data_IF_317745099543
#
_entry.id   IF_317745099543
#
_cell.length_a   1.000
_cell.length_b   1.000
_cell.length_c   1.000
_cell.angle_alpha   90.00
_cell.angle_beta   90.00
_cell.angle_gamma   90.00
#
_symmetry.space_group_name_H-M   'P 1'
#
loop_
_entity.id
_entity.type
_entity.pdbx_description
1 polymer ?
#
# COMPACT_ATOMS: atom_id res chain seq x y z
N UNK A 1 -2.24 -30.21 23.77
CA UNK A 1 -2.78 -29.40 24.82
C UNK A 1 -1.91 -28.31 24.14
N UNK A 2 -2.17 -27.13 24.31
CA UNK A 2 -1.24 -26.03 23.68
C UNK A 2 -1.93 -24.96 24.80
N UNK A 3 -0.54 -24.10 24.99
CA UNK A 3 -0.73 -22.89 26.15
C UNK A 3 -0.65 -21.69 25.47
N UNK A 4 -1.38 -20.77 24.72
CA UNK A 4 -1.33 -19.48 24.86
C UNK A 4 -0.40 -18.67 25.37
N UNK A 5 0.52 -17.89 24.71
CA UNK A 5 1.28 -16.99 25.50
C UNK A 5 1.43 -15.68 25.22
N UNK A 6 1.85 -14.64 25.90
CA UNK A 6 2.32 -13.72 25.57
C UNK A 6 3.77 -13.26 25.84
N UNK A 7 4.48 -12.51 24.69
CA UNK A 7 5.64 -12.25 24.55
C UNK A 7 5.99 -11.00 24.89
N UNK A 8 7.20 -10.68 25.70
CA UNK A 8 7.66 -9.48 25.92
C UNK A 8 9.41 -9.15 25.86
N UNK A 9 9.59 -8.89 24.66
CA UNK A 9 11.09 -9.34 24.79
C UNK A 9 11.63 -10.23 24.93
N UNK A 10 12.02 -10.79 25.72
CA UNK A 10 13.28 -12.14 26.16
C UNK A 10 11.95 -13.00 27.01
N UNK A 11 10.92 -12.65 27.45
CA UNK A 11 9.91 -13.14 28.71
C UNK A 11 8.38 -14.02 28.11
N UNK A 12 8.68 -14.51 28.10
CA UNK A 12 6.68 -15.33 27.54
C UNK A 12 5.71 -15.22 29.09
N UNK A 13 4.82 -14.57 29.25
CA UNK A 13 3.87 -14.18 30.34
C UNK A 13 2.33 -14.70 30.04
N UNK A 14 1.65 -14.88 30.61
CA UNK A 14 -0.06 -14.78 30.28
C UNK A 14 -0.74 -15.96 29.73
N UNK A 15 0.20 -16.85 30.47
CA UNK A 15 -0.11 -18.82 30.05
C UNK A 15 -1.73 -18.41 30.42
N UNK A 16 -2.18 -19.27 29.00
CA UNK A 16 -3.68 -20.04 29.41
C UNK A 16 -3.67 -21.20 28.10
N UNK A 17 -4.16 -22.11 28.69
CA UNK A 17 -4.44 -23.25 27.81
C UNK A 17 -5.46 -23.23 27.09
N UNK A 18 -5.16 -23.93 26.14
CA UNK A 18 -6.13 -23.82 24.84
C UNK A 18 -6.65 -25.55 24.40
N UNK A 19 -7.59 -25.47 24.46
CA UNK A 19 -8.36 -26.44 24.35
C UNK A 19 -8.74 -26.64 22.18
N UNK A 20 -8.46 -28.19 21.92
CA UNK A 20 -8.00 -28.45 20.35
C UNK A 20 -9.43 -27.44 19.98
N UNK A 21 -10.45 -27.70 20.15
CA UNK A 21 -11.58 -27.01 19.71
C UNK A 21 -11.32 -25.90 19.19
N UNK A 22 -10.98 -24.74 20.88
CA UNK A 22 -10.52 -23.63 20.72
C UNK A 22 -9.65 -22.93 19.50
N UNK A 23 -8.67 -24.11 19.35
CA UNK A 23 -7.46 -24.08 18.85
C UNK A 23 -7.89 -24.21 17.05
N UNK A 24 -8.80 -25.15 16.72
CA UNK A 24 -9.19 -25.31 15.66
C UNK A 24 -10.19 -24.05 14.92
N UNK A 25 -11.15 -23.70 16.10
CA UNK A 25 -12.28 -22.17 15.96
C UNK A 25 -11.01 -21.13 15.58
N UNK A 26 -9.61 -20.97 16.47
CA UNK A 26 -8.22 -20.00 15.73
C UNK A 26 -8.09 -20.06 14.69
N UNK A 27 -8.05 -21.33 14.49
CA UNK A 27 -6.95 -21.86 13.17
C UNK A 27 -8.26 -21.25 11.72
N UNK A 28 -9.70 -21.59 12.02
CA UNK A 28 -10.64 -21.03 10.52
C UNK A 28 -10.66 -19.75 10.67
N UNK A 29 -10.71 -18.72 11.80
CA UNK A 29 -10.42 -17.72 12.10
C UNK A 29 -9.19 -16.69 11.23
N UNK A 30 -8.29 -17.15 11.56
CA UNK A 30 -6.66 -17.15 11.17
C UNK A 30 -6.80 -17.19 9.39
N UNK A 31 -7.04 -18.11 9.05
CA UNK A 31 -6.96 -18.40 7.68
C UNK A 31 -7.96 -17.21 6.62
N UNK A 32 -8.88 -17.18 7.35
CA UNK A 32 -9.50 -15.88 6.63
C UNK A 32 -9.26 -14.61 6.94
N UNK A 33 -8.35 -14.13 8.00
CA UNK A 33 -7.55 -13.35 8.18
C UNK A 33 -5.65 -13.14 7.25
N UNK A 34 -5.49 -14.14 6.90
CA UNK A 34 -4.50 -14.60 6.16
C UNK A 34 -4.98 -14.24 4.53
N UNK A 35 -6.01 -14.95 4.38
CA UNK A 35 -6.81 -14.95 2.77
C UNK A 35 -6.88 -13.09 2.70
N UNK A 36 -7.05 -12.43 3.70
CA UNK A 36 -7.43 -10.90 3.45
C UNK A 36 -6.29 -10.12 3.21
N UNK A 37 -4.91 -10.91 4.15
CA UNK A 37 -3.72 -10.53 4.20
C UNK A 37 -2.94 -10.56 3.16
N UNK A 38 -3.06 -11.34 2.34
CA UNK A 38 -2.10 -12.11 0.86
C UNK A 38 -3.21 -10.88 -0.05
N UNK A 39 -4.08 -10.73 -0.20
CA UNK A 39 -4.93 -9.64 -0.73
C UNK A 39 -4.65 -8.12 -0.42
N UNK A 40 -4.76 -7.94 0.12
CA UNK A 40 -3.80 -6.75 0.54
C UNK A 40 -2.69 -6.09 0.61
N UNK A 41 -1.69 -7.46 0.81
CA UNK A 41 -0.34 -6.88 0.23
C UNK A 41 0.10 -6.30 -0.82
N UNK A 42 -0.72 -6.53 -1.49
CA UNK A 42 -0.89 -5.82 -3.10
C UNK A 42 -1.30 -4.80 -2.60
N UNK A 43 -1.79 -3.72 -2.18
CA UNK A 43 -2.62 -2.55 -1.94
C UNK A 43 -1.18 -2.13 -1.04
N UNK A 44 -1.02 -2.77 0.10
CA UNK A 44 0.42 -2.29 0.83
C UNK A 44 1.42 -1.65 -0.36
N UNK A 45 1.39 -2.74 -0.76
CA UNK A 45 3.39 -2.40 -2.05
C UNK A 45 2.86 -1.14 -2.95
N UNK A 46 1.45 -0.71 -3.39
CA UNK A 46 1.31 0.79 -3.62
C UNK A 46 1.41 1.92 -2.67
N UNK A 47 0.69 1.56 -1.68
CA UNK A 47 1.05 2.74 -0.75
C UNK A 47 2.12 2.74 -0.13
N UNK A 48 2.80 1.71 -0.34
CA UNK A 48 4.64 1.76 0.23
C UNK A 48 5.21 2.91 -0.42
N UNK A 49 4.98 2.36 -1.81
CA UNK A 49 6.18 3.19 -2.68
C UNK A 49 5.75 4.05 -3.20
N UNK A 50 4.27 5.02 -2.99
CA UNK A 50 4.02 6.02 -2.93
C UNK A 50 4.87 6.97 -1.77
N UNK A 51 4.89 6.16 -0.43
CA UNK A 51 5.48 6.77 0.75
C UNK A 51 6.84 7.26 0.77
N UNK A 52 7.83 5.98 -0.50
CA UNK A 52 9.07 5.89 -1.16
C UNK A 52 9.25 7.38 -1.86
N UNK A 53 8.33 7.44 -2.39
CA UNK A 53 8.59 8.48 -3.50
C UNK A 53 8.73 9.91 -2.86
N UNK A 54 7.71 10.23 -1.89
CA UNK A 54 7.38 11.08 -0.44
C UNK A 54 9.08 11.54 -0.20
N UNK A 55 9.54 10.14 0.81
CA UNK A 55 10.30 10.23 1.65
C UNK A 55 11.97 10.42 0.80
N UNK A 56 11.85 9.86 -0.41
CA UNK A 56 12.91 9.77 -1.25
C UNK A 56 13.33 11.10 -1.78
N UNK A 57 12.07 12.36 -2.14
CA UNK A 57 12.41 13.52 -2.65
C UNK A 57 12.56 14.36 -1.57
N UNK A 58 12.55 14.51 -0.35
CA UNK A 58 12.53 15.01 1.33
C UNK A 58 14.63 14.42 1.22
N UNK A 59 14.55 13.47 1.22
CA UNK A 59 16.49 12.44 1.73
C UNK A 59 17.07 13.23 0.32
N UNK A 60 16.27 13.56 -1.05
CA UNK A 60 17.89 14.05 -1.87
C UNK A 60 17.32 15.62 -1.19
N UNK A 61 16.13 16.38 -0.96
CA UNK A 61 16.48 17.79 -0.65
C UNK A 61 17.43 18.14 0.66
N UNK A 62 17.62 17.14 1.25
CA UNK A 62 18.21 17.58 2.76
C UNK A 62 19.52 17.55 2.55
N UNK A 63 20.21 16.33 1.60
CA UNK A 63 21.23 16.17 1.33
C UNK A 63 22.26 17.41 0.27
N UNK A 64 20.98 17.46 -0.83
CA UNK A 64 21.57 19.33 -1.25
C UNK A 64 21.51 20.17 -0.40
N UNK A 65 20.69 20.26 0.85
CA UNK A 65 20.76 21.76 1.78
C UNK A 65 22.13 21.68 2.25
N UNK A 66 22.77 20.21 2.78
CA UNK A 66 23.69 19.93 3.95
C UNK A 66 25.38 20.06 2.99
N UNK A 67 25.21 20.09 1.64
CA UNK A 67 26.63 20.52 0.58
C UNK A 67 26.33 22.12 0.60
N UNK A 68 27.76 22.97 0.91
CA UNK A 68 27.61 24.20 1.15
C UNK A 68 27.25 24.83 -0.38
N UNK A 69 25.70 25.47 -0.41
CA UNK A 69 25.41 26.51 -1.12
C UNK A 69 26.09 26.17 -2.50
N UNK A 70 26.10 25.20 -3.33
CA UNK A 70 26.24 25.16 -4.75
C UNK A 70 25.08 23.95 -5.41
N UNK A 71 24.13 24.12 -5.76
CA UNK A 71 23.50 23.32 -6.49
C UNK A 71 23.84 23.06 -7.60
N UNK A 72 24.25 21.97 -8.16
CA UNK A 72 25.11 21.93 -9.13
C UNK A 72 24.76 20.67 -10.51
N UNK A 73 25.60 20.16 -11.18
CA UNK A 73 24.64 19.84 -12.29
C UNK A 73 24.40 17.88 -11.72
N UNK A 74 25.54 17.94 -11.08
CA UNK A 74 25.24 16.46 -10.07
C UNK A 74 24.34 16.51 -8.92
N UNK A 75 23.76 17.48 -8.28
CA UNK A 75 22.28 17.31 -8.16
C UNK A 75 21.03 17.46 -8.30
N UNK A 76 21.64 17.78 -9.84
CA UNK A 76 20.38 17.84 -10.62
C UNK A 76 19.88 16.65 -11.31
N UNK A 77 21.22 15.53 -11.48
CA UNK A 77 21.42 14.73 -11.79
C UNK A 77 20.56 13.26 -11.17
N UNK A 78 20.92 13.48 -9.71
CA UNK A 78 20.39 12.76 -8.53
C UNK A 78 19.13 12.98 -8.47
N UNK A 79 18.88 14.11 -8.29
CA UNK A 79 17.48 14.51 -8.14
C UNK A 79 16.46 13.47 -9.42
N UNK A 80 16.85 13.96 -10.46
CA UNK A 80 16.28 13.32 -11.53
C UNK A 80 15.88 12.06 -11.54
N UNK A 81 17.55 11.28 -11.28
CA UNK A 81 17.40 9.89 -11.43
C UNK A 81 16.76 9.05 -10.53
N UNK A 82 16.22 9.92 -9.12
CA UNK A 82 15.53 9.49 -7.87
C UNK A 82 13.99 9.59 -8.29
N UNK A 83 14.00 10.68 -8.77
CA UNK A 83 12.12 11.13 -8.70
C UNK A 83 12.52 10.13 -9.90
N UNK A 84 12.77 9.74 -10.78
CA UNK A 84 12.53 8.75 -12.38
C UNK A 84 12.18 7.48 -11.57
N UNK A 85 12.76 6.96 -10.83
CA UNK A 85 13.59 5.73 -10.15
C UNK A 85 12.19 5.21 -9.24
N UNK A 86 11.63 6.22 -8.50
CA UNK A 86 10.85 5.93 -7.56
C UNK A 86 9.58 6.08 -8.19
N UNK A 87 9.46 6.79 -9.42
CA UNK A 87 8.14 6.82 -10.20
C UNK A 87 7.85 6.23 -10.88
N UNK A 88 8.86 5.37 -11.34
CA UNK A 88 8.67 3.71 -12.30
C UNK A 88 8.04 2.84 -10.86
N UNK A 89 8.70 2.58 -9.90
CA UNK A 89 8.24 1.99 -8.63
C UNK A 89 6.67 2.25 -8.46
N UNK A 90 6.51 3.51 -8.15
CA UNK A 90 4.69 3.16 -8.03
C UNK A 90 4.13 2.91 -9.04
N UNK A 91 4.18 3.65 -10.14
CA UNK A 91 3.81 3.23 -11.40
C UNK A 91 3.90 1.96 -11.93
N UNK A 92 4.59 1.14 -11.84
CA UNK A 92 4.65 -0.50 -11.70
C UNK A 92 4.09 -1.14 -10.53
N UNK A 93 4.18 -0.59 -9.36
CA UNK A 93 3.13 -0.92 -8.02
C UNK A 93 1.67 -1.20 -8.13
N UNK A 94 1.33 0.04 -8.86
CA UNK A 94 -0.13 0.37 -9.20
C UNK A 94 -0.80 -0.84 -10.49
N UNK A 95 -0.22 -0.86 -11.45
CA UNK A 95 -0.45 -1.90 -12.15
C UNK A 95 0.00 -2.53 -11.57
N UNK A 96 0.52 -3.87 -11.38
CA UNK A 96 1.00 -5.04 -10.32
C UNK A 96 -0.39 -5.36 -9.46
N UNK A 97 -0.75 -4.37 -8.50
CA UNK A 97 -1.85 -4.54 -7.98
C UNK A 97 -3.42 -4.49 -8.74
N UNK A 98 -3.39 -4.20 -10.23
CA UNK A 98 -4.67 -4.29 -10.88
C UNK A 98 -4.46 -5.33 -11.58
N UNK A 99 -3.98 -5.79 -12.06
CA UNK A 99 -3.54 -6.73 -12.62
C UNK A 99 -3.93 -8.03 -11.94
N UNK A 100 -3.26 -8.21 -10.71
CA UNK A 100 -3.32 -9.18 -9.99
C UNK A 100 -4.76 -9.19 -9.23
N UNK A 101 -5.34 -8.04 -8.80
CA UNK A 101 -6.45 -8.25 -8.12
C UNK A 101 -7.58 -8.05 -9.44
N UNK A 102 -7.78 -8.13 -10.55
CA UNK A 102 -8.48 -8.26 -11.49
C UNK A 102 -8.23 -10.03 -12.29
N UNK A 103 -7.00 -10.43 -11.93
CA UNK A 103 -6.35 -11.86 -12.33
C UNK A 103 -7.49 -12.59 -11.26
N UNK A 104 -7.13 -11.96 -9.55
CA UNK A 104 -7.32 -13.09 -8.60
C UNK A 104 -9.19 -13.01 -8.50
N UNK A 105 -10.00 -12.10 -8.31
CA UNK A 105 -11.03 -11.84 -8.53
C UNK A 105 -11.59 -12.64 -9.72
N UNK A 106 -11.10 -12.79 -10.79
CA UNK A 106 -11.70 -13.31 -12.52
C UNK A 106 -11.24 -15.28 -11.84
N UNK A 107 -10.29 -15.42 -11.16
CA UNK A 107 -10.44 -16.52 -10.96
C UNK A 107 -11.19 -17.73 -10.14
N UNK A 108 -11.41 -16.78 -8.77
CA UNK A 108 -12.14 -16.61 -7.63
C UNK A 108 -13.79 -17.00 -8.12
N UNK A 109 -14.36 -15.96 -8.57
CA UNK A 109 -15.59 -15.91 -9.33
C UNK A 109 -15.85 -15.58 -10.66
N UNK A 110 -15.22 -15.46 -11.52
CA UNK A 110 -15.77 -15.55 -12.95
C UNK A 110 -15.42 -14.37 -13.68
N UNK A 111 -15.65 -15.04 -14.86
CA UNK A 111 -15.43 -13.50 -15.10
C UNK A 111 -16.69 -12.52 -15.66
N UNK A 112 -17.86 -13.49 -15.58
CA UNK A 112 -19.57 -13.08 -15.46
C UNK A 112 -19.74 -12.83 -14.09
N UNK A 113 -18.91 -12.66 -13.08
CA UNK A 113 -19.54 -12.82 -11.55
C UNK A 113 -19.31 -10.87 -11.31
N UNK A 114 -20.49 -10.62 -10.25
CA UNK A 114 -20.61 -9.42 -9.76
C UNK A 114 -19.53 -9.00 -9.57
N UNK A 115 -18.37 -9.29 -9.00
CA UNK A 115 -17.46 -9.30 -8.26
C UNK A 115 -16.25 -8.77 -9.73
N UNK A 116 -16.13 -9.12 -10.26
CA UNK A 116 -15.54 -9.18 -11.29
C UNK A 116 -16.14 -7.79 -12.37
N UNK A 117 -17.57 -7.81 -12.82
CA UNK A 117 -17.74 -6.84 -13.14
C UNK A 117 -17.77 -5.64 -12.35
N UNK A 118 -18.49 -5.80 -10.66
CA UNK A 118 -17.98 -4.24 -10.38
C UNK A 118 -16.59 -3.83 -9.99
N UNK A 119 -15.34 -4.66 -10.01
CA UNK A 119 -13.95 -4.39 -10.23
C UNK A 119 -13.83 -3.71 -11.47
N UNK A 120 -14.47 -4.27 -12.26
CA UNK A 120 -13.92 -3.87 -14.06
C UNK A 120 -14.84 -2.15 -13.66
N UNK A 121 -16.11 -2.00 -13.00
CA UNK A 121 -16.94 -0.77 -13.12
C UNK A 121 -15.74 0.41 -12.31
N UNK A 122 -15.41 -0.21 -11.17
CA UNK A 122 -14.55 0.52 -10.21
C UNK A 122 -13.59 1.40 -10.83
N UNK A 123 -12.61 0.60 -11.64
CA UNK A 123 -11.62 0.76 -12.55
C UNK A 123 -11.96 1.72 -13.73
N UNK A 124 -12.88 1.85 -14.60
CA UNK A 124 -13.62 2.50 -15.47
C UNK A 124 -13.62 3.74 -14.64
N UNK A 125 -14.39 3.66 -13.90
CA UNK A 125 -15.06 4.80 -12.96
C UNK A 125 -13.95 6.16 -12.93
N UNK A 126 -12.47 5.46 -12.56
CA UNK A 126 -11.73 5.93 -11.91
C UNK A 126 -11.04 6.28 -13.21
N UNK A 127 -10.97 5.78 -14.41
CA UNK A 127 -10.53 6.08 -15.74
C UNK A 127 -10.69 7.22 -16.20
N UNK A 128 -12.40 7.00 -16.10
CA UNK A 128 -13.30 8.33 -16.77
C UNK A 128 -13.05 9.45 -16.16
N UNK A 129 -13.31 9.52 -14.95
CA UNK A 129 -13.84 10.39 -14.20
C UNK A 129 -12.44 11.62 -13.31
N UNK A 130 -11.48 10.42 -13.13
CA UNK A 130 -9.87 11.24 -12.82
C UNK A 130 -8.80 11.41 -13.56
N UNK A 131 -8.68 12.65 -13.71
CA UNK A 131 -7.66 13.29 -14.60
C UNK A 131 -5.93 12.47 -13.92
N UNK A 132 -5.81 12.26 -12.77
CA UNK A 132 -4.60 12.05 -12.42
C UNK A 132 -4.60 10.13 -12.68
N UNK A 133 -5.51 9.47 -12.47
CA UNK A 133 -5.54 8.19 -12.55
C UNK A 133 -5.60 7.99 -14.03
N UNK A 134 -6.01 8.46 -15.15
CA UNK A 134 -6.31 8.22 -16.65
C UNK A 134 -4.75 8.76 -17.44
N UNK A 135 -4.46 9.69 -16.59
CA UNK A 135 -2.75 10.56 -16.52
C UNK A 135 -2.10 9.17 -16.15
N UNK A 136 -1.58 8.87 -14.86
CA UNK A 136 -0.28 8.24 -15.08
C UNK A 136 -0.42 6.87 -15.27
N UNK A 137 -2.20 6.31 -15.68
CA UNK A 137 -1.90 5.22 -16.64
C UNK A 137 -1.59 4.94 -17.84
N UNK A 138 -1.47 6.47 -18.65
CA UNK A 138 -0.97 6.38 -20.03
C UNK A 138 0.51 7.01 -20.10
N UNK A 139 0.62 7.74 -18.88
CA UNK A 139 2.41 8.02 -18.57
C UNK A 139 3.21 7.05 -18.07
N UNK A 140 2.78 5.68 -17.40
CA UNK A 140 3.39 4.30 -17.50
C UNK A 140 3.12 3.34 -18.69
N UNK A 141 2.69 3.45 -19.85
CA UNK A 141 2.62 3.19 -21.27
C UNK A 141 3.86 4.13 -22.12
N UNK A 142 3.92 5.29 -21.46
CA UNK A 142 5.22 6.06 -22.10
C UNK A 142 6.34 5.72 -21.63
N UNK A 143 6.55 5.33 -20.14
CA UNK A 143 7.67 4.70 -19.63
C UNK A 143 8.30 3.26 -20.23
N UNK A 144 7.14 2.56 -20.60
CA UNK A 144 7.73 1.46 -21.24
C UNK A 144 7.97 2.15 -22.75
N UNK A 145 7.55 2.85 -23.37
CA UNK A 145 7.50 2.96 -24.84
C UNK A 145 8.87 4.25 -25.14
N UNK A 146 8.76 5.24 -24.54
CA UNK A 146 9.66 6.57 -25.05
C UNK A 146 10.63 6.49 -24.10
N UNK A 147 10.25 6.79 -22.99
CA UNK A 147 11.41 6.32 -21.63
C UNK A 147 11.27 7.15 -20.79
N UNK A 148 12.28 8.14 -19.98
CA UNK A 148 11.57 8.13 -18.19
C UNK A 148 10.49 9.29 -18.57
N UNK A 149 9.39 9.66 -17.67
CA UNK A 149 8.82 10.88 -17.23
C UNK A 149 9.66 12.00 -17.15
N UNK A 150 9.05 13.07 -18.43
CA UNK A 150 9.71 14.42 -18.72
C UNK A 150 9.99 15.39 -17.09
N UNK A 151 10.36 15.83 -16.24
CA UNK A 151 10.35 16.34 -15.33
C UNK A 151 11.25 17.27 -15.09
N UNK A 152 10.35 18.34 -14.65
CA UNK A 152 10.93 19.77 -14.72
C UNK A 152 11.01 19.80 -12.89
N UNK A 153 12.20 20.65 -12.24
CA UNK A 153 11.98 20.77 -11.22
C UNK A 153 12.59 22.45 -10.72
N UNK A 154 11.54 22.88 -9.98
CA UNK A 154 11.83 23.86 -9.64
C UNK A 154 12.36 24.05 -8.11
N UNK A 155 13.31 24.89 -8.19
CA UNK A 155 14.05 24.45 -6.53
C UNK A 155 14.35 26.02 -5.87
N UNK A 156 13.50 25.57 -4.70
CA UNK A 156 13.37 27.38 -4.14
C UNK A 156 14.45 27.09 -2.57
N UNK A 157 15.10 28.17 -2.49
CA UNK A 157 15.75 28.04 -1.20
C UNK A 157 14.83 28.76 -0.05
N UNK A 158 14.40 28.45 0.73
CA UNK A 158 13.19 28.87 2.12
C UNK A 158 14.95 29.31 3.51
N UNK A 159 14.95 30.53 3.49
CA UNK A 159 15.35 31.15 4.75
C UNK A 159 14.96 30.26 5.93
N UNK A 160 15.48 29.36 6.77
CA UNK A 160 15.44 28.74 7.79
C UNK A 160 14.64 27.78 7.76
N UNK A 161 13.96 27.35 6.57
CA UNK A 161 13.69 25.66 6.27
C UNK A 161 14.19 25.10 5.20
N UNK A 162 15.29 25.59 4.19
CA UNK A 162 16.24 24.99 3.95
C UNK A 162 15.75 25.10 2.37
N UNK A 163 15.67 23.69 1.49
CA UNK A 163 15.09 23.44 -0.03
C UNK A 163 14.13 23.09 0.03
N UNK A 164 13.00 23.72 -1.14
CA UNK A 164 11.69 23.22 -1.44
C UNK A 164 11.97 22.60 -2.75
N UNK A 165 11.86 21.38 -3.22
CA UNK A 165 11.81 20.94 -4.37
C UNK A 165 10.67 20.58 -5.16
N UNK A 166 9.73 21.00 -6.17
CA UNK A 166 8.71 21.27 -6.71
C UNK A 166 8.63 20.64 -8.06
N UNK A 167 8.79 19.57 -8.01
CA UNK A 167 8.54 18.76 -9.71
C UNK A 167 7.30 18.87 -10.21
N UNK A 168 7.33 18.87 -11.05
CA UNK A 168 6.22 19.28 -12.49
C UNK A 168 6.78 18.31 -13.92
N UNK A 169 5.77 17.72 -14.22
CA UNK A 169 5.70 17.24 -15.91
C UNK A 169 5.70 18.03 -16.55
N UNK A 170 6.78 18.38 -17.71
CA UNK A 170 7.17 18.97 -18.52
C UNK A 170 6.03 18.92 -19.86
N UNK A 171 4.71 19.47 -20.30
CA UNK A 171 3.80 19.59 -21.09
C UNK A 171 4.69 19.10 -22.59
N UNK A 172 5.52 20.00 -22.73
CA UNK A 172 5.99 20.07 -24.22
C UNK A 172 6.95 18.44 -24.58
N UNK A 173 7.67 17.91 -23.33
CA UNK A 173 8.15 16.86 -23.45
C UNK A 173 7.61 15.46 -23.06
N UNK A 174 6.21 15.90 -22.95
CA UNK A 174 5.30 14.84 -22.70
C UNK A 174 4.33 14.69 -24.36
N UNK A 175 4.29 15.79 -24.79
CA UNK A 175 3.65 15.70 -25.76
C UNK A 175 4.42 15.58 -27.24
N UNK A 176 5.42 15.78 -27.00
CA UNK A 176 6.45 15.64 -28.21
C UNK A 176 6.89 13.67 -28.67
N UNK A 177 7.12 13.43 -27.34
CA UNK A 177 7.61 12.18 -27.68
C UNK A 177 6.59 11.19 -27.55
N UNK A 178 5.50 11.40 -27.32
CA UNK A 178 4.03 10.09 -27.17
C UNK A 178 2.84 10.60 -27.88
N UNK A 179 2.79 9.42 -29.06
CA UNK A 179 1.05 10.14 -29.50
C UNK A 179 -0.06 9.79 -28.34
N UNK A 180 -0.34 8.27 -28.23
CA UNK A 180 -1.10 7.54 -27.36
C UNK A 180 -1.59 8.12 -26.14
N UNK A 181 -1.62 9.18 -25.79
CA UNK A 181 -2.47 9.91 -24.93
C UNK A 181 -4.01 9.71 -25.09
N UNK A 182 -4.43 9.54 -26.01
CA UNK A 182 -5.81 9.36 -26.49
C UNK A 182 -6.37 11.01 -26.72
N UNK A 183 -7.53 11.59 -27.45
CA UNK A 183 -7.82 12.72 -27.97
C UNK A 183 -8.27 13.82 -26.62
N UNK A 184 -9.38 13.32 -26.03
CA UNK A 184 -9.05 13.57 -24.38
C UNK A 184 -8.37 14.17 -23.61
N UNK A 185 -7.40 13.67 -23.20
CA UNK A 185 -6.37 13.51 -22.51
C UNK A 185 -5.41 14.24 -23.12
N UNK A 186 -5.15 14.55 -24.37
CA UNK A 186 -3.92 15.02 -25.20
C UNK A 186 -4.49 16.50 -24.63
N UNK A 187 -5.80 16.68 -25.10
CA UNK A 187 -6.30 18.50 -25.02
C UNK A 187 -6.61 18.82 -23.70
N UNK A 188 -6.40 18.02 -22.33
CA UNK A 188 -6.52 18.43 -21.38
C UNK A 188 -5.17 18.43 -20.95
N UNK A 189 -4.11 18.08 -21.22
CA UNK A 189 -2.20 18.37 -20.81
C UNK A 189 -2.40 19.35 -22.05
N UNK A 190 -2.62 19.84 -22.62
CA UNK A 190 -2.38 21.50 -23.47
C UNK A 190 -3.30 22.45 -22.46
N UNK A 191 -4.02 22.13 -22.26
CA UNK A 191 -5.21 23.41 -21.52
C UNK A 191 -5.00 23.46 -20.47
N UNK A 192 -4.09 22.71 -19.30
CA UNK A 192 -3.76 22.38 -18.10
C UNK A 192 -5.02 22.25 -17.06
N UNK A 193 -5.73 21.74 -17.25
CA UNK A 193 -7.04 21.77 -16.52
C UNK A 193 -6.55 20.91 -15.64
N UNK A 194 -5.56 19.76 -15.50
CA UNK A 194 -5.07 19.32 -14.16
C UNK A 194 -3.66 20.40 -13.93
N UNK A 195 -2.94 20.19 -12.86
CA UNK A 195 -2.16 20.52 -12.21
C UNK A 195 -1.15 19.38 -12.48
N UNK A 196 0.32 19.75 -13.69
CA UNK A 196 1.39 18.87 -13.60
C UNK A 196 1.74 18.71 -12.92
N UNK A 197 1.88 19.29 -11.29
CA UNK A 197 2.54 18.78 -10.71
C UNK A 197 2.58 17.44 -9.98
N UNK A 198 3.67 17.42 -9.73
CA UNK A 198 3.80 14.97 -9.76
C UNK A 198 3.28 14.96 -8.22
N UNK A 199 3.84 15.95 -7.14
CA UNK A 199 3.17 15.29 -6.10
C UNK A 199 1.30 14.82 -5.80
N UNK A 200 0.35 16.03 -6.04
CA UNK A 200 -1.05 16.06 -6.44
C UNK A 200 -1.71 14.76 -7.12
N UNK A 201 -0.85 14.61 -8.33
CA UNK A 201 -1.22 13.58 -9.26
C UNK A 201 -0.94 12.21 -8.83
N UNK A 202 0.34 11.95 -7.86
CA UNK A 202 0.29 10.39 -7.79
C UNK A 202 -0.32 10.41 -6.28
N UNK A 203 -0.47 11.33 -5.34
CA UNK A 203 -1.32 11.35 -4.33
C UNK A 203 -2.99 10.51 -4.83
N UNK A 204 -3.41 11.97 -5.63
CA UNK A 204 -4.99 11.51 -6.15
C UNK A 204 -5.19 9.85 -6.87
N UNK A 205 -3.88 9.96 -7.57
CA UNK A 205 -3.88 8.07 -8.28
C UNK A 205 -3.88 7.30 -7.18
N UNK A 206 -3.09 7.28 -6.07
CA UNK A 206 -2.77 6.41 -5.10
C UNK A 206 -4.63 6.40 -4.37
N UNK A 207 -4.85 7.48 -4.01
CA UNK A 207 -6.15 7.83 -3.44
C UNK A 207 -7.67 6.90 -4.04
N UNK A 208 -6.74 6.87 -5.69
CA UNK A 208 -8.21 6.38 -6.44
C UNK A 208 -8.08 4.89 -6.15
N UNK A 209 -6.62 4.37 -6.24
CA UNK A 209 -6.77 2.81 -6.29
C UNK A 209 -6.90 2.17 -5.01
N UNK A 210 -6.91 3.12 -3.70
CA UNK A 210 -7.34 2.83 -2.60
C UNK A 210 -8.26 2.82 -2.53
N UNK A 211 -9.27 3.85 -3.16
CA UNK A 211 -11.08 4.25 -3.26
C UNK A 211 -11.29 2.63 -4.31
N UNK A 212 -10.58 2.32 -5.26
CA UNK A 212 -11.14 1.09 -5.84
C UNK A 212 -11.04 -0.44 -5.11
N UNK A 213 -10.02 -0.34 -3.98
CA UNK A 213 -9.93 -1.62 -2.74
C UNK A 213 -10.92 -1.39 -2.24
N UNK A 214 -10.80 -0.09 -1.21
CA UNK A 214 -11.97 -0.02 -0.09
C UNK A 214 -13.41 -0.61 -0.95
N UNK A 215 -14.21 0.10 -1.60
CA UNK A 215 -15.34 0.25 -2.46
C UNK A 215 -15.88 -1.48 -2.22
N UNK A 216 -14.36 -2.39 -3.38
CA UNK A 216 -14.77 -3.64 -3.37
C UNK A 216 -14.63 -4.68 -1.93
N UNK A 217 -13.80 -4.21 -1.15
CA UNK A 217 -13.58 -4.97 -0.01
C UNK A 217 -14.92 -4.95 1.10
N UNK A 218 -15.22 -3.56 0.92
CA UNK A 218 -16.51 -3.13 2.01
C UNK A 218 -17.44 -3.82 1.42
N UNK A 219 -17.94 -3.84 0.11
CA UNK A 219 -19.10 -4.63 -0.60
C UNK A 219 -19.05 -5.99 -0.82
N UNK A 220 -17.49 -6.63 -0.56
CA UNK A 220 -17.27 -8.07 -0.61
C UNK A 220 -17.15 -8.76 -0.13
N UNK A 221 -16.23 -8.00 0.73
CA UNK A 221 -15.31 -9.25 1.58
C UNK A 221 -15.10 -8.30 3.42
N UNK A 222 -15.58 -7.65 3.29
CA UNK A 222 -15.59 -7.06 4.94
C UNK A 222 -16.30 -8.14 6.03
N UNK A 223 -17.33 -8.13 5.45
CA UNK A 223 -18.10 -9.17 6.83
C UNK A 223 -17.30 -10.20 7.52
N UNK A 224 -16.88 -11.10 6.81
CA UNK A 224 -16.36 -12.30 7.24
C UNK A 224 -14.86 -11.94 8.03
N UNK A 225 -14.43 -10.76 7.23
CA UNK A 225 -13.16 -10.32 7.59
C UNK A 225 -13.40 -10.13 9.03
N UNK A 226 -13.82 -8.54 8.85
CA UNK A 226 -14.30 -8.11 10.78
C UNK A 226 -14.83 -9.13 11.62
N UNK A 227 -15.91 -9.90 11.16
CA UNK A 227 -16.07 -11.04 12.66
C UNK A 227 -14.98 -11.71 12.59
N UNK A 228 -14.41 -12.00 11.95
CA UNK A 228 -13.11 -13.07 11.99
C UNK A 228 -11.62 -12.47 12.67
N UNK A 229 -11.92 -10.68 12.78
CA UNK A 229 -10.83 -9.46 13.71
C UNK A 229 -10.91 -9.72 14.56
N UNK A 230 -12.58 -9.54 14.61
CA UNK A 230 -13.19 -9.46 16.66
C UNK A 230 -13.17 -10.49 17.38
N UNK A 231 -13.65 -11.77 16.76
CA UNK A 231 -12.94 -12.84 17.30
C UNK A 231 -11.59 -12.89 17.74
N UNK A 232 -10.65 -12.59 16.89
CA UNK A 232 -9.43 -13.12 17.47
C UNK A 232 -9.11 -12.12 18.58
N UNK A 233 -9.57 -10.58 18.39
CA UNK A 233 -9.37 -9.87 19.23
C UNK A 233 -9.51 -10.51 20.83
N UNK A 234 -10.82 -10.60 21.04
CA UNK A 234 -11.92 -11.04 22.19
C UNK A 234 -11.11 -12.51 21.99
N UNK A 235 -10.60 -13.60 21.48
CA UNK A 235 -9.79 -14.26 21.83
C UNK A 235 -8.76 -14.07 22.65
N UNK A 236 -8.06 -13.21 22.38
CA UNK A 236 -6.62 -12.76 23.26
C UNK A 236 -6.82 -11.72 24.28
N UNK A 237 -7.71 -10.92 24.22
CA UNK A 237 -8.55 -9.84 24.81
C UNK A 237 -7.56 -8.83 25.11
N UNK A 238 -7.42 -8.68 23.75
CA UNK A 238 -6.82 -7.45 23.17
C UNK A 238 -7.30 -7.04 22.25
N UNK A 239 -8.09 -5.60 22.27
CA UNK A 239 -8.32 -5.15 21.22
C UNK A 239 -7.52 -4.62 20.09
N UNK A 240 -6.29 -4.18 20.32
CA UNK A 240 -5.10 -4.20 19.10
C UNK A 240 -3.87 -5.02 19.49
N UNK A 241 -3.84 -6.27 19.30
CA UNK A 241 -2.76 -7.43 19.22
C UNK A 241 -1.60 -6.77 18.04
N UNK A 242 -0.36 -6.68 18.90
CA UNK A 242 0.63 -6.51 18.65
C UNK A 242 2.16 -7.04 18.43
N UNK A 243 2.80 -8.04 17.13
CA UNK A 243 3.21 -9.37 17.24
C UNK A 243 3.52 -9.72 18.76
N UNK A 244 2.86 -10.10 19.64
CA UNK A 244 2.91 -9.95 21.03
C UNK A 244 2.59 -11.84 21.54
N UNK A 245 2.19 -12.38 20.34
CA UNK A 245 1.16 -13.50 21.11
C UNK A 245 1.58 -14.85 20.36
N UNK A 246 1.63 -15.97 21.02
CA UNK A 246 2.00 -17.03 20.50
C UNK A 246 1.89 -18.61 21.08
N UNK A 247 1.39 -19.45 20.35
CA UNK A 247 0.80 -20.73 20.68
C UNK A 247 2.73 -21.70 20.84
N UNK A 248 2.08 -22.18 22.55
CA UNK A 248 3.63 -23.20 23.08
C UNK A 248 2.61 -24.65 22.98
N UNK A 249 3.55 -25.57 22.16
CA UNK A 249 3.47 -26.84 22.56
C UNK A 249 4.31 -27.76 22.29
N UNK A 250 4.33 -28.98 23.37
CA UNK A 250 5.57 -29.63 23.53
C UNK A 250 6.05 -30.07 22.31
N UNK A 251 7.04 -30.26 21.83
CA UNK A 251 8.05 -30.65 20.73
C UNK A 251 8.23 -32.41 20.87
N UNK A 252 8.52 -33.00 19.82
CA UNK A 252 8.85 -33.83 20.08
C UNK A 252 10.35 -34.31 20.57
N UNK A 253 10.02 -35.37 21.69
CA UNK A 253 11.73 -35.32 22.58
C UNK A 253 12.52 -36.34 21.31
N UNK A 254 14.03 -35.66 21.20
CA UNK A 254 14.56 -36.23 20.35
C UNK A 254 15.30 -37.14 21.52
N UNK A 255 16.28 -38.38 20.91
CA UNK A 255 16.82 -39.19 21.65
C UNK A 255 17.68 -38.85 22.94
N UNK A 256 17.76 -37.53 23.61
CA UNK A 256 17.82 -36.96 24.56
C UNK A 256 16.87 -36.84 25.31
N UNK A 257 17.10 -37.99 26.54
CA UNK A 257 16.02 -37.69 27.56
C UNK A 257 16.15 -36.11 28.37
N UNK A 258 16.79 -35.35 28.36
CA UNK A 258 16.79 -33.79 28.45
C UNK A 258 17.09 -32.75 27.68
N UNK A 259 16.59 -33.00 26.72
CA UNK A 259 16.31 -32.28 25.47
C UNK A 259 15.01 -32.01 25.42
N UNK A 260 13.99 -31.39 26.49
CA UNK A 260 12.70 -30.55 25.92
C UNK A 260 12.50 -29.35 24.89
N UNK A 261 11.96 -30.27 24.15
CA UNK A 261 11.70 -29.50 22.52
C UNK A 261 10.65 -28.53 22.85
N UNK A 262 10.16 -27.08 22.14
CA UNK A 262 8.92 -26.82 22.32
C UNK A 262 8.33 -26.12 21.19
N UNK A 263 7.58 -26.23 20.33
CA UNK A 263 7.06 -25.56 18.93
C UNK A 263 7.02 -24.52 19.55
N UNK A 264 7.07 -23.17 19.06
CA UNK A 264 6.19 -22.06 18.92
C UNK A 264 5.65 -21.61 17.78
N UNK A 265 4.32 -20.94 17.58
CA UNK A 265 3.46 -20.56 16.89
C UNK A 265 3.65 -19.14 17.08
N UNK A 266 3.91 -18.35 16.00
CA UNK A 266 3.52 -16.95 16.49
C UNK A 266 2.09 -16.61 15.83
N UNK A 267 1.23 -16.23 16.55
CA UNK A 267 -0.30 -15.77 15.86
C UNK A 267 0.10 -14.05 15.39
N UNK A 268 -0.49 -14.13 13.95
CA UNK A 268 -0.13 -12.95 13.25
C UNK A 268 -1.12 -11.93 13.63
N UNK A 269 -0.57 -11.20 14.14
CA UNK A 269 -1.49 -10.39 14.47
C UNK A 269 -1.17 -8.80 14.18
N UNK A 270 -0.06 -8.58 13.13
CA UNK A 270 0.02 -7.71 12.37
C UNK A 270 -1.11 -7.53 10.99
N UNK A 271 -1.55 -8.96 10.89
CA UNK A 271 -2.67 -9.01 9.54
C UNK A 271 -4.07 -8.23 10.57
N UNK A 272 -4.21 -8.06 11.66
CA UNK A 272 -5.06 -7.78 12.21
C UNK A 272 -5.33 -6.35 12.50
N UNK A 273 -3.97 -5.91 12.37
CA UNK A 273 -4.05 -4.49 12.69
C UNK A 273 -3.95 -3.78 10.99
N UNK A 274 -3.57 -4.41 10.04
CA UNK A 274 -3.72 -4.31 8.68
C UNK A 274 -5.30 -3.92 8.67
N UNK A 275 -6.50 -5.05 8.90
CA UNK A 275 -7.76 -4.64 8.96
C UNK A 275 -8.32 -3.71 9.65
N UNK A 276 -7.81 -3.38 10.90
CA UNK A 276 -8.17 -2.11 11.81
C UNK A 276 -8.10 -0.98 10.93
N UNK A 277 -6.74 -0.83 10.00
CA UNK A 277 -6.50 0.47 8.88
C UNK A 277 -7.10 0.00 8.01
N UNK A 278 -7.95 -0.80 6.93
CA UNK A 278 -8.97 -0.78 6.25
C UNK A 278 -10.20 -0.25 6.49
N UNK A 279 -10.16 -0.57 8.06
CA UNK A 279 -11.56 -0.42 8.73
C UNK A 279 -11.17 1.12 8.82
N UNK A 280 -10.39 1.65 9.51
CA UNK A 280 -10.53 3.12 9.97
C UNK A 280 -10.80 4.17 8.51
N UNK A 281 -10.30 3.45 7.01
CA UNK A 281 -9.98 4.19 6.14
C UNK A 281 -11.49 4.26 5.75
N UNK A 282 -12.49 3.35 5.63
CA UNK A 282 -13.39 3.04 5.28
C UNK A 282 -14.25 3.99 6.05
N UNK A 283 -14.21 4.26 7.35
CA UNK A 283 -14.75 5.28 8.19
C UNK A 283 -14.59 6.51 7.94
N UNK A 284 -13.77 6.82 7.80
CA UNK A 284 -12.70 8.27 7.05
C UNK A 284 -13.31 8.70 5.53
N UNK A 285 -13.34 7.51 4.94
CA UNK A 285 -14.17 7.87 3.42
C UNK A 285 -15.18 7.94 3.76
N UNK A 286 -16.45 7.96 4.37
CA UNK A 286 -17.89 8.33 4.94
C UNK A 286 -17.81 9.38 5.98
N UNK A 287 -16.91 9.41 6.63
CA UNK A 287 -17.25 10.86 6.98
C UNK A 287 -16.45 12.10 6.52
N UNK A 288 -16.02 12.29 5.13
CA UNK A 288 -15.31 13.05 4.42
C UNK A 288 -14.31 13.09 4.63
N UNK A 289 -13.45 12.41 5.35
CA UNK A 289 -11.91 12.82 5.43
C UNK A 289 -11.00 12.68 4.30
N UNK A 290 -9.97 13.79 4.04
CA UNK A 290 -8.79 13.54 3.38
C UNK A 290 -7.70 12.32 3.28
N UNK A 291 -7.41 12.58 4.52
CA UNK A 291 -6.13 11.68 4.80
C UNK A 291 -6.09 10.58 5.48
N UNK A 292 -5.95 9.06 4.41
CA UNK A 292 -5.61 8.19 4.96
C UNK A 292 -4.16 7.67 5.45
N UNK A 293 -3.75 8.29 6.22
CA UNK A 293 -2.04 8.09 6.43
C UNK A 293 -2.12 5.72 6.96
N UNK A 294 -0.73 5.67 5.88
CA UNK A 294 -0.51 4.32 6.05
C UNK A 294 -0.43 3.68 7.70
N UNK A 295 -0.20 3.04 8.02
CA UNK A 295 -0.45 2.38 9.76
C UNK A 295 1.33 1.65 9.58
N UNK A 296 1.97 2.06 8.86
CA UNK A 296 3.30 1.64 8.46
C UNK A 296 4.72 3.05 9.48
N UNK A 297 4.11 3.73 10.40
CA UNK A 297 4.73 4.72 11.22
C UNK A 297 5.04 3.91 12.74
N UNK A 298 6.87 3.72 12.63
CA UNK A 298 7.46 3.33 13.19
C UNK A 298 7.29 4.00 14.53
#
# INVERSE_FOLDING_TARGET
MRELAKVEGENLSGFRLVTEAQYELYKAHRNVVAKFSKDYELLKFVLEEYRRFQIGLVDVGRAMAGEANLLNQNHLNDLTFKTNSLMLGFLGSVRTFLDHAGTSISRRYGKGSDQFLYFKALTAYQFDNMFSYRFLYKLRNYTQHCGMPPVSFDVNIIPGDGLEIVPRFSRQGLLDSYSEWGASLKEEIKLGSGSLYVFPLLKEHRDSVLGIYLSFYEKFESGGVVSSKDWICDFLSDPQPDDKYCFLAAGESGSDPKSKSFKLEWIPTSMVRDIVWVEQCLKDALLGGSDCESPFNP
#
